data_IF_209351125471
#
_entry.id   IF_209351125471
#
_cell.length_a   1.000
_cell.length_b   1.000
_cell.length_c   1.000
_cell.angle_alpha   90.00
_cell.angle_beta   90.00
_cell.angle_gamma   90.00
#
_symmetry.space_group_name_H-M   'P 1'
#
loop_
_entity.id
_entity.type
_entity.pdbx_description
1 polymer ?
#
# COMPACT_ATOMS: atom_id res chain seq x y z
N UNK A 1 -8.50 -44.47 -1.92
CA UNK A 1 -8.26 -42.88 -2.16
C UNK A 1 -9.41 -42.79 -1.26
N UNK A 2 -9.66 -42.14 -0.25
CA UNK A 2 -10.76 -41.50 0.81
C UNK A 2 -11.95 -41.18 0.20
N UNK A 3 -12.93 -41.36 1.14
CA UNK A 3 -14.18 -41.61 0.39
C UNK A 3 -14.63 -39.79 0.77
N UNK A 4 -14.32 -39.17 -0.32
CA UNK A 4 -15.30 -37.23 -0.05
C UNK A 4 -16.72 -37.53 0.12
N UNK A 5 -17.19 -36.94 0.90
CA UNK A 5 -18.43 -36.37 1.54
C UNK A 5 -18.88 -35.88 0.46
N UNK A 6 -20.31 -36.30 -0.16
CA UNK A 6 -20.91 -35.12 -1.55
C UNK A 6 -22.23 -35.27 -0.73
N UNK A 7 -23.29 -34.44 -2.07
CA UNK A 7 -24.79 -34.33 -1.44
C UNK A 7 -24.81 -34.55 -2.74
N UNK A 8 -25.92 -35.56 -3.39
CA UNK A 8 -26.81 -35.67 -3.92
C UNK A 8 -28.06 -35.43 -3.93
N UNK A 9 -28.14 -34.48 -5.29
CA UNK A 9 -29.12 -33.78 -5.58
C UNK A 9 -30.40 -34.52 -6.40
N UNK A 10 -31.83 -34.39 -6.09
CA UNK A 10 -32.32 -35.07 -7.50
C UNK A 10 -32.15 -34.33 -8.77
N UNK A 11 -32.70 -34.82 -9.47
CA UNK A 11 -32.32 -34.66 -11.02
C UNK A 11 -32.85 -33.49 -11.44
N UNK A 12 -34.25 -33.27 -10.69
CA UNK A 12 -35.44 -32.36 -11.00
C UNK A 12 -35.19 -30.96 -10.23
N UNK A 13 -34.03 -30.89 -9.55
CA UNK A 13 -33.98 -29.72 -8.27
C UNK A 13 -34.24 -28.42 -8.77
N UNK A 14 -35.32 -28.02 -9.26
CA UNK A 14 -35.52 -26.56 -9.11
C UNK A 14 -35.01 -25.75 -10.57
N UNK A 15 -35.28 -24.91 -11.35
CA UNK A 15 -34.83 -24.32 -12.66
C UNK A 15 -33.11 -23.97 -12.84
N UNK A 16 -32.53 -25.48 -12.51
CA UNK A 16 -31.24 -25.39 -12.07
C UNK A 16 -30.75 -26.34 -13.38
N UNK A 17 -29.69 -25.62 -14.52
CA UNK A 17 -29.16 -26.58 -15.51
C UNK A 17 -27.78 -26.89 -15.24
N UNK A 18 -27.57 -28.24 -15.69
CA UNK A 18 -25.54 -28.88 -15.12
C UNK A 18 -24.94 -28.07 -15.72
N UNK A 19 -23.86 -27.61 -14.96
CA UNK A 19 -23.06 -26.56 -15.16
C UNK A 19 -23.50 -24.63 -14.87
N UNK A 20 -24.44 -24.46 -14.05
CA UNK A 20 -24.82 -23.53 -13.61
C UNK A 20 -24.07 -23.11 -12.33
N UNK A 21 -23.31 -21.57 -12.29
CA UNK A 21 -23.06 -21.53 -11.15
C UNK A 21 -24.08 -20.93 -10.05
N UNK A 22 -23.70 -21.91 -8.69
CA UNK A 22 -24.81 -21.59 -7.35
C UNK A 22 -24.37 -21.23 -6.33
N UNK A 23 -24.56 -20.69 -5.38
CA UNK A 23 -24.31 -20.97 -3.95
C UNK A 23 -25.26 -22.50 -3.15
N UNK A 24 -24.17 -22.62 -2.78
CA UNK A 24 -24.83 -23.82 -1.87
C UNK A 24 -24.65 -23.29 -0.16
N UNK A 25 -25.67 -23.07 0.49
CA UNK A 25 -26.23 -22.98 2.11
C UNK A 25 -26.81 -24.23 2.78
N UNK A 26 -25.84 -25.02 3.38
CA UNK A 26 -26.19 -26.15 4.01
C UNK A 26 -26.02 -25.61 5.44
N UNK A 27 -27.24 -26.09 6.71
CA UNK A 27 -27.63 -25.44 7.72
C UNK A 27 -27.56 -27.14 8.65
N UNK A 28 -27.06 -27.23 9.48
CA UNK A 28 -27.15 -28.19 10.93
C UNK A 28 -27.05 -27.24 12.41
N UNK A 29 -27.77 -27.42 12.88
CA UNK A 29 -27.20 -27.42 14.07
C UNK A 29 -27.07 -26.04 14.52
N UNK A 30 -27.94 -25.01 14.09
CA UNK A 30 -27.96 -23.44 13.90
C UNK A 30 -26.17 -22.59 13.59
N UNK A 31 -25.81 -24.08 12.57
CA UNK A 31 -24.48 -23.61 11.52
C UNK A 31 -25.05 -23.33 10.47
N UNK A 32 -24.22 -22.45 10.03
CA UNK A 32 -24.19 -22.99 8.47
C UNK A 32 -23.16 -22.40 7.48
N UNK A 33 -22.54 -23.28 6.58
CA UNK A 33 -21.40 -23.22 5.42
C UNK A 33 -21.95 -22.88 4.33
N UNK A 34 -21.38 -21.48 3.58
CA UNK A 34 -21.97 -21.09 2.55
C UNK A 34 -20.87 -21.48 1.67
N UNK A 35 -20.77 -22.02 0.44
CA UNK A 35 -20.04 -22.27 -0.43
C UNK A 35 -20.21 -22.05 -2.07
N UNK A 36 -19.67 -21.62 -3.21
CA UNK A 36 -19.79 -21.80 -4.86
C UNK A 36 -19.65 -22.81 -5.18
N UNK A 37 -20.33 -23.82 -6.31
CA UNK A 37 -19.92 -24.16 -7.47
C UNK A 37 -20.23 -24.62 -8.50
N UNK A 38 -20.23 -25.35 -9.21
CA UNK A 38 -20.91 -26.04 -10.57
C UNK A 38 -22.20 -26.66 -10.07
N UNK A 39 -23.64 -26.78 -10.84
CA UNK A 39 -24.58 -27.32 -10.40
C UNK A 39 -24.25 -28.42 -11.44
N UNK A 40 -24.19 -30.12 -10.40
CA UNK A 40 -24.21 -31.59 -10.56
C UNK A 40 -24.86 -32.23 -9.72
N UNK A 41 -25.34 -33.16 -10.02
CA UNK A 41 -26.58 -34.09 -9.38
C UNK A 41 -25.49 -35.06 -8.40
N UNK A 42 -24.25 -34.82 -8.12
CA UNK A 42 -23.27 -35.30 -7.07
C UNK A 42 -22.27 -33.86 -6.67
N UNK A 43 -22.44 -33.37 -5.54
CA UNK A 43 -21.73 -32.11 -5.58
C UNK A 43 -20.91 -32.45 -4.63
N UNK A 44 -19.61 -32.26 -4.65
CA UNK A 44 -18.62 -33.07 -3.31
C UNK A 44 -18.93 -32.07 -2.26
N UNK A 45 -18.57 -31.84 -1.29
CA UNK A 45 -18.20 -30.84 -0.21
C UNK A 45 -17.01 -30.56 0.17
N UNK A 46 -17.00 -29.09 0.53
CA UNK A 46 -15.22 -28.75 1.15
C UNK A 46 -15.50 -29.29 2.38
N UNK A 47 -13.61 -29.28 2.62
CA UNK A 47 -13.16 -29.55 3.93
C UNK A 47 -14.20 -28.74 4.79
N UNK A 48 -13.43 -27.16 4.52
CA UNK A 48 -13.84 -26.43 5.61
C UNK A 48 -15.79 -26.28 6.03
N UNK A 49 -16.23 -26.70 4.86
CA UNK A 49 -18.00 -26.85 5.56
C UNK A 49 -18.39 -28.40 6.26
N UNK A 50 -17.42 -29.08 5.79
CA UNK A 50 -17.36 -30.22 6.56
C UNK A 50 -17.40 -30.13 7.96
N UNK A 51 -15.74 -29.66 8.10
CA UNK A 51 -15.42 -29.27 9.38
C UNK A 51 -16.45 -28.34 10.29
N UNK A 52 -17.02 -27.41 10.03
CA UNK A 52 -17.73 -26.23 10.33
C UNK A 52 -19.06 -26.91 10.69
N UNK A 53 -19.32 -27.51 10.05
CA UNK A 53 -21.17 -28.44 10.82
C UNK A 53 -20.47 -29.45 11.27
N UNK A 54 -19.40 -30.03 11.25
CA UNK A 54 -19.37 -31.60 11.47
C UNK A 54 -20.13 -32.84 11.32
N UNK A 55 -19.86 -32.51 9.60
CA UNK A 55 -21.25 -33.62 8.69
C UNK A 55 -20.43 -34.77 8.69
N UNK A 56 -21.52 -36.11 8.68
CA UNK A 56 -20.97 -37.55 8.45
C UNK A 56 -21.91 -37.89 7.18
N UNK A 57 -21.68 -39.16 7.30
CA UNK A 57 -22.46 -39.80 5.94
C UNK A 57 -23.49 -40.22 6.38
N UNK A 58 -24.18 -40.29 5.45
CA UNK A 58 -26.09 -40.64 5.99
C UNK A 58 -26.75 -39.72 6.84
N UNK A 59 -26.24 -38.64 7.21
CA UNK A 59 -26.76 -37.55 7.77
C UNK A 59 -27.75 -36.69 6.69
N UNK A 60 -28.91 -36.32 7.18
CA UNK A 60 -29.58 -35.36 6.70
C UNK A 60 -29.52 -33.88 6.87
N UNK A 61 -29.47 -33.37 6.00
CA UNK A 61 -29.14 -31.71 6.19
C UNK A 61 -30.10 -30.81 5.38
N UNK A 62 -30.47 -29.64 6.12
CA UNK A 62 -31.13 -28.61 4.95
C UNK A 62 -30.31 -27.98 4.07
N UNK A 63 -30.52 -27.75 2.81
CA UNK A 63 -29.74 -27.33 2.10
C UNK A 63 -30.57 -26.32 0.86
N UNK A 64 -30.12 -25.04 0.91
CA UNK A 64 -30.52 -23.89 -0.15
C UNK A 64 -29.49 -24.24 -1.05
N UNK A 65 -30.40 -23.97 -2.30
CA UNK A 65 -29.69 -23.59 -3.71
C UNK A 65 -30.09 -22.61 -4.37
N UNK A 66 -29.13 -21.81 -4.57
CA UNK A 66 -29.50 -20.16 -5.64
C UNK A 66 -28.76 -20.39 -6.77
N UNK A 67 -29.29 -20.39 -8.23
CA UNK A 67 -28.22 -19.74 -8.88
C UNK A 67 -28.01 -18.28 -8.93
N UNK A 68 -26.60 -17.91 -9.11
CA UNK A 68 -26.00 -16.73 -9.15
C UNK A 68 -25.14 -16.42 -10.77
N UNK A 69 -25.91 -15.11 -10.82
CA UNK A 69 -25.49 -14.27 -11.77
C UNK A 69 -24.33 -13.52 -11.60
N UNK A 70 -22.99 -13.36 -12.43
CA UNK A 70 -22.37 -12.48 -12.54
C UNK A 70 -22.64 -11.03 -12.49
N UNK A 71 -21.89 -10.56 -11.26
CA UNK A 71 -22.25 -8.96 -10.93
C UNK A 71 -21.35 -8.04 -12.18
N UNK A 72 -22.33 -7.28 -12.96
CA UNK A 72 -21.91 -6.38 -13.63
C UNK A 72 -20.57 -5.72 -12.80
N UNK A 73 -19.43 -5.29 -13.67
CA UNK A 73 -18.19 -4.48 -13.10
C UNK A 73 -19.08 -3.39 -13.22
N UNK A 74 -18.54 -2.08 -12.33
CA UNK A 74 -18.47 -1.16 -11.80
C UNK A 74 -17.45 -0.37 -12.86
N UNK A 75 -17.48 0.52 -14.03
CA UNK A 75 -17.08 1.53 -14.74
C UNK A 75 -16.21 2.55 -14.00
N UNK A 76 -16.67 2.87 -12.72
CA UNK A 76 -15.37 3.61 -11.70
C UNK A 76 -14.81 2.85 -11.11
N UNK A 77 -13.44 3.13 -10.88
CA UNK A 77 -12.80 2.43 -9.61
C UNK A 77 -13.29 2.60 -8.18
N UNK A 78 -13.66 4.10 -7.96
CA UNK A 78 -13.42 4.55 -6.54
C UNK A 78 -15.33 4.95 -6.95
N UNK A 79 -15.49 4.38 -5.34
CA UNK A 79 -16.67 4.93 -4.85
C UNK A 79 -16.01 5.81 -3.86
N UNK A 80 -16.26 7.37 -3.47
CA UNK A 80 -15.59 8.20 -2.36
C UNK A 80 -14.21 7.70 -2.59
N UNK A 81 -13.94 7.62 -0.99
CA UNK A 81 -12.44 7.43 -0.86
C UNK A 81 -12.15 5.99 -0.65
N UNK A 82 -12.70 5.16 -1.82
CA UNK A 82 -12.70 3.94 -1.53
C UNK A 82 -12.54 3.13 -2.90
N UNK A 83 -12.26 2.09 -2.91
CA UNK A 83 -11.54 1.19 -3.74
C UNK A 83 -12.55 0.20 -4.32
N UNK A 84 -13.60 -0.10 -4.89
CA UNK A 84 -14.06 -1.05 -5.67
C UNK A 84 -13.46 -2.16 -6.26
N UNK A 85 -12.86 -3.10 -5.61
CA UNK A 85 -12.22 -4.30 -5.55
C UNK A 85 -12.77 -5.23 -7.19
N UNK A 86 -14.48 -5.51 -7.07
CA UNK A 86 -15.42 -5.62 -7.93
C UNK A 86 -15.00 -5.21 -9.69
N UNK A 87 -14.61 -4.02 -9.37
CA UNK A 87 -13.92 -3.54 -11.27
C UNK A 87 -12.54 -3.93 -11.11
N UNK A 88 -11.62 -4.17 -10.07
CA UNK A 88 -10.18 -4.69 -10.75
C UNK A 88 -9.83 -6.60 -10.47
N UNK A 89 -11.16 -7.28 -10.08
CA UNK A 89 -10.64 -8.61 -9.65
C UNK A 89 -10.46 -9.21 -12.05
N UNK A 90 -9.96 -10.00 -11.78
CA UNK A 90 -9.66 -10.03 -12.98
C UNK A 90 -10.98 -10.92 -13.76
N UNK A 91 -11.20 -11.08 -15.04
CA UNK A 91 -12.15 -12.28 -15.67
C UNK A 91 -11.83 -13.61 -15.47
N UNK A 92 -10.84 -14.03 -15.67
CA UNK A 92 -9.79 -15.23 -15.82
C UNK A 92 -8.60 -14.96 -14.92
N UNK A 93 -8.25 -16.40 -14.71
CA UNK A 93 -6.93 -16.80 -13.70
C UNK A 93 -5.49 -16.89 -14.78
N UNK A 94 -4.58 -16.79 -14.61
CA UNK A 94 -3.66 -16.44 -15.21
C UNK A 94 -3.17 -17.38 -15.91
N UNK A 95 -4.37 -18.79 -15.31
CA UNK A 95 -4.12 -19.85 -15.82
C UNK A 95 -5.51 -20.42 -17.37
N UNK A 96 -6.32 -19.55 -17.05
CA UNK A 96 -7.31 -19.59 -17.99
C UNK A 96 -8.62 -19.67 -17.59
N UNK A 97 -8.65 -19.79 -16.32
CA UNK A 97 -9.90 -20.35 -15.66
C UNK A 97 -10.67 -18.87 -15.58
N UNK A 98 -12.14 -19.17 -15.39
CA UNK A 98 -12.94 -18.20 -15.08
C UNK A 98 -13.30 -17.84 -13.90
N UNK A 99 -12.95 -16.43 -13.29
CA UNK A 99 -13.36 -15.87 -12.24
C UNK A 99 -15.01 -15.81 -11.93
N UNK A 100 -15.49 -16.26 -10.65
CA UNK A 100 -17.16 -15.61 -10.36
C UNK A 100 -16.72 -15.41 -9.39
N UNK A 101 -17.75 -14.02 -9.41
CA UNK A 101 -17.65 -13.63 -7.90
C UNK A 101 -19.45 -13.40 -7.80
N UNK A 102 -20.00 -13.45 -6.55
CA UNK A 102 -21.15 -12.46 -5.52
C UNK A 102 -21.23 -11.57 -4.73
N UNK A 103 -22.03 -10.99 -4.83
CA UNK A 103 -22.24 -9.92 -3.74
C UNK A 103 -22.88 -10.34 -2.42
N UNK A 104 -22.73 -10.24 -1.58
CA UNK A 104 -23.24 -10.70 -0.28
C UNK A 104 -23.22 -9.76 1.00
N UNK A 105 -23.82 -9.33 2.06
CA UNK A 105 -23.62 -8.35 3.24
C UNK A 105 -23.25 -8.88 4.18
N UNK A 106 -22.08 -8.56 5.22
CA UNK A 106 -21.27 -9.33 6.50
C UNK A 106 -21.02 -8.27 7.38
N UNK A 107 -21.21 -7.89 8.49
CA UNK A 107 -21.20 -6.69 9.48
C UNK A 107 -21.59 -5.14 8.97
N UNK A 108 -22.59 -5.65 7.95
CA UNK A 108 -23.29 -4.04 7.18
C UNK A 108 -22.31 -3.33 6.25
N UNK A 109 -21.19 -4.51 6.13
CA UNK A 109 -20.61 -3.47 4.92
C UNK A 109 -20.71 -4.89 3.38
N UNK A 110 -20.50 -4.71 2.24
CA UNK A 110 -20.71 -5.26 1.01
C UNK A 110 -19.22 -5.99 0.98
N UNK A 111 -19.60 -7.18 0.35
CA UNK A 111 -18.66 -8.26 0.49
C UNK A 111 -18.60 -8.67 -1.04
N UNK A 112 -17.36 -9.69 -1.24
CA UNK A 112 -17.26 -10.19 -2.34
C UNK A 112 -17.27 -11.66 -2.18
N UNK A 113 -17.84 -12.41 -2.71
CA UNK A 113 -17.41 -14.29 -2.76
C UNK A 113 -16.98 -14.46 -3.82
N UNK A 114 -15.88 -14.57 -4.16
CA UNK A 114 -14.80 -14.63 -5.15
C UNK A 114 -14.54 -16.48 -4.95
N UNK A 115 -14.91 -16.52 -6.23
CA UNK A 115 -14.46 -18.27 -7.11
C UNK A 115 -14.01 -18.16 -8.12
N UNK A 116 -13.45 -19.95 -8.18
CA UNK A 116 -12.82 -20.05 -9.74
C UNK A 116 -13.09 -21.77 -9.59
N UNK A 117 -13.20 -22.46 -10.64
CA UNK A 117 -12.84 -24.20 -11.10
C UNK A 117 -11.82 -24.53 -11.81
N UNK A 118 -11.13 -25.18 -11.56
CA UNK A 118 -10.40 -26.11 -12.76
C UNK A 118 -11.25 -27.19 -13.33
N UNK A 119 -10.83 -27.27 -14.47
CA UNK A 119 -11.30 -28.60 -15.42
C UNK A 119 -11.35 -29.76 -14.61
N UNK A 120 -10.16 -30.09 -13.94
CA UNK A 120 -10.41 -31.00 -12.90
C UNK A 120 -11.05 -31.36 -11.73
N UNK A 121 -11.88 -30.46 -11.63
CA UNK A 121 -12.88 -29.95 -10.54
C UNK A 121 -12.36 -29.48 -8.95
N UNK A 122 -10.99 -29.27 -9.17
CA UNK A 122 -10.52 -28.81 -8.20
C UNK A 122 -10.67 -27.05 -8.34
N UNK A 123 -11.72 -26.43 -6.82
CA UNK A 123 -12.23 -25.00 -7.38
C UNK A 123 -11.79 -24.31 -5.53
N UNK A 124 -11.34 -22.78 -6.06
CA UNK A 124 -10.77 -22.28 -4.93
C UNK A 124 -11.70 -21.27 -4.25
N UNK A 125 -12.52 -20.85 -3.28
CA UNK A 125 -13.09 -19.47 -2.55
C UNK A 125 -12.16 -18.86 -1.68
N UNK A 126 -12.32 -17.16 -1.83
CA UNK A 126 -12.14 -16.28 -0.96
C UNK A 126 -13.19 -15.48 -0.30
N UNK A 127 -13.36 -14.81 0.22
CA UNK A 127 -14.03 -13.63 0.81
C UNK A 127 -13.25 -12.64 0.68
N UNK A 128 -13.75 -11.37 0.32
CA UNK A 128 -12.96 -9.77 1.02
C UNK A 128 -13.95 -8.94 0.54
N UNK A 129 -13.81 -7.76 1.50
CA UNK A 129 -14.94 -6.92 1.12
C UNK A 129 -14.64 -6.20 -0.30
N UNK A 130 -15.76 -5.69 -0.64
CA UNK A 130 -16.05 -4.80 -1.69
C UNK A 130 -15.25 -3.73 -2.05
N UNK A 131 -15.33 -3.12 -0.96
CA UNK A 131 -15.08 -1.58 -0.64
C UNK A 131 -13.41 -1.29 0.43
N UNK A 132 -12.69 -0.95 -0.32
CA UNK A 132 -11.46 -1.16 0.93
C UNK A 132 -10.55 0.41 0.92
N UNK A 133 -10.24 0.91 1.53
CA UNK A 133 -9.28 2.45 1.72
C UNK A 133 -8.20 2.51 0.32
N UNK A 134 -8.63 3.31 -0.32
CA UNK A 134 -7.34 3.88 -1.08
C UNK A 134 -6.10 4.07 -0.62
N UNK A 135 -5.95 4.30 0.18
CA UNK A 135 -4.66 4.67 1.67
C UNK A 135 -3.80 3.12 1.11
N UNK A 136 -4.94 2.66 2.19
CA UNK A 136 -4.40 1.18 2.61
C UNK A 136 -3.80 0.07 1.28
N UNK A 137 -5.07 0.14 0.31
CA UNK A 137 -4.85 -0.75 -0.50
C UNK A 137 -3.32 0.18 -1.59
N UNK A 138 -3.37 1.31 -1.42
CA UNK A 138 -2.39 1.95 -2.08
C UNK A 138 -0.84 1.38 -1.50
N UNK A 139 -0.65 1.57 -0.49
CA UNK A 139 0.08 1.01 0.82
C UNK A 139 1.00 -0.16 0.17
N UNK A 140 -0.37 -1.68 0.15
CA UNK A 140 -0.28 -2.51 0.40
C UNK A 140 0.60 -2.99 -1.45
N UNK A 141 0.07 -2.30 -2.66
CA UNK A 141 0.49 -2.45 -3.50
C UNK A 141 2.20 -2.22 -3.90
N UNK A 142 2.21 -0.66 -3.15
CA UNK A 142 3.70 0.05 -3.09
C UNK A 142 4.49 -1.47 -2.40
N UNK A 143 4.02 -1.60 -1.61
CA UNK A 143 4.79 -2.70 -0.30
C UNK A 143 5.79 -3.93 -1.29
N UNK A 144 4.28 -4.38 -2.40
CA UNK A 144 4.24 -5.30 -3.17
C UNK A 144 4.92 -5.61 -4.14
N UNK A 145 5.08 -4.38 -4.68
CA UNK A 145 5.86 -3.68 -5.93
C UNK A 145 7.42 -3.84 -5.60
N UNK A 146 7.58 -3.18 -4.23
CA UNK A 146 9.28 -3.25 -3.89
C UNK A 146 9.40 -4.57 -3.50
N UNK A 147 9.13 -4.90 -2.33
CA UNK A 147 9.54 -6.14 -1.68
C UNK A 147 8.72 -7.79 -2.04
N UNK A 148 7.47 -7.53 -3.18
CA UNK A 148 6.94 -9.08 -3.46
C UNK A 148 7.84 -9.57 -4.45
N UNK A 149 7.37 -10.75 -4.36
CA UNK A 149 7.76 -12.13 -5.23
C UNK A 149 8.03 -11.15 -6.62
N UNK A 150 9.26 -10.95 -7.09
CA UNK A 150 9.38 -10.78 -8.56
C UNK A 150 9.54 -11.82 -9.65
N UNK A 151 9.56 -13.36 -9.04
CA UNK A 151 9.37 -14.34 -9.77
C UNK A 151 7.63 -14.52 -10.80
N UNK A 152 7.78 -14.63 -12.40
CA UNK A 152 7.06 -15.00 -12.68
C UNK A 152 5.43 -16.33 -12.21
N UNK A 153 5.84 -16.67 -11.24
CA UNK A 153 4.93 -17.17 -10.41
C UNK A 153 3.68 -17.18 -9.92
N UNK A 154 2.62 -16.62 -10.42
CA UNK A 154 1.50 -16.04 -9.95
C UNK A 154 0.74 -16.49 -8.78
N UNK A 155 1.17 -17.67 -8.33
CA UNK A 155 0.59 -18.31 -7.39
C UNK A 155 0.56 -17.89 -6.16
N UNK A 156 1.54 -17.24 -5.93
CA UNK A 156 1.51 -16.86 -4.11
C UNK A 156 2.19 -15.34 -4.08
N UNK A 157 1.58 -14.89 -2.87
CA UNK A 157 1.66 -13.43 -2.67
C UNK A 157 2.50 -13.91 -1.60
N UNK A 158 4.29 -13.26 -1.99
CA UNK A 158 4.80 -12.84 -0.55
C UNK A 158 5.45 -12.41 -0.64
N UNK A 159 5.63 -11.72 1.03
CA UNK A 159 6.62 -10.02 0.95
C UNK A 159 7.67 -10.66 2.10
N UNK A 160 8.95 -10.12 1.50
CA UNK A 160 9.61 -10.43 2.38
C UNK A 160 10.47 -8.83 2.72
N UNK A 161 10.70 -8.72 4.27
CA UNK A 161 11.04 -7.82 4.74
C UNK A 161 12.12 -8.01 6.02
N UNK A 162 12.92 -7.27 6.26
CA UNK A 162 13.76 -7.04 7.72
C UNK A 162 12.78 -6.44 8.80
N UNK A 163 11.94 -5.67 8.31
CA UNK A 163 11.26 -4.45 9.32
C UNK A 163 10.44 -4.65 9.69
N UNK A 164 10.60 -5.26 11.51
CA UNK A 164 8.91 -5.81 11.88
C UNK A 164 7.80 -5.03 11.14
N UNK A 165 7.82 -3.91 11.46
CA UNK A 165 6.71 -2.78 11.48
C UNK A 165 6.18 -2.91 9.86
N UNK A 166 6.86 -3.04 8.85
CA UNK A 166 6.78 -3.33 7.59
C UNK A 166 5.46 -4.78 7.47
N UNK A 167 6.17 -5.95 8.23
CA UNK A 167 5.18 -6.91 8.32
C UNK A 167 3.74 -6.75 9.12
N UNK A 168 4.01 -5.74 9.79
CA UNK A 168 2.15 -5.42 10.62
C UNK A 168 1.58 -4.91 9.83
N UNK A 169 1.96 -3.70 9.20
CA UNK A 169 1.30 -2.93 8.23
C UNK A 169 1.08 -3.70 6.89
N UNK A 170 1.81 -4.70 6.41
CA UNK A 170 1.03 -5.34 5.47
C UNK A 170 0.15 -6.80 5.84
N UNK A 171 0.31 -7.02 7.02
CA UNK A 171 -0.93 -7.78 7.30
C UNK A 171 -2.45 -6.81 7.82
N UNK A 172 -2.17 -5.61 8.11
CA UNK A 172 -3.10 -4.62 8.16
C UNK A 172 -3.65 -4.96 7.01
N UNK A 173 -2.98 -4.33 6.35
CA UNK A 173 -3.81 -3.57 5.07
C UNK A 173 -4.57 -5.22 4.53
N UNK A 174 -3.98 -6.30 4.70
CA UNK A 174 -4.67 -7.43 4.09
C UNK A 174 -5.96 -7.92 5.03
N UNK A 175 -5.78 -7.46 6.21
CA UNK A 175 -6.92 -7.70 7.21
C UNK A 175 -8.02 -7.04 7.22
N UNK A 176 -7.80 -5.79 6.43
CA UNK A 176 -8.68 -4.17 6.04
C UNK A 176 -9.33 -4.84 4.75
N UNK A 177 -8.65 -5.39 4.02
CA UNK A 177 -9.59 -6.39 2.81
C UNK A 177 -10.52 -7.53 2.89
N UNK A 178 -10.35 -7.38 4.16
CA UNK A 178 -11.34 -8.84 4.59
C UNK A 178 -10.57 -10.00 4.82
N UNK A 179 -9.14 -10.15 5.10
CA UNK A 179 -7.94 -11.98 4.84
C UNK A 179 -8.06 -11.83 6.47
N UNK A 180 -8.22 -13.12 6.84
CA UNK A 180 -7.68 -13.63 7.83
C UNK A 180 -6.62 -13.87 8.66
N UNK A 181 -5.83 -13.60 9.78
CA UNK A 181 -4.43 -14.20 9.74
C UNK A 181 -4.16 -15.64 9.86
N UNK A 182 -5.03 -16.24 10.12
CA UNK A 182 -5.49 -17.69 9.40
C UNK A 182 -4.78 -17.91 7.76
N UNK A 183 -4.98 -17.67 7.23
CA UNK A 183 -4.59 -17.37 5.44
C UNK A 183 -3.25 -17.14 5.54
N UNK A 184 -1.91 -16.42 6.48
CA UNK A 184 -0.95 -15.73 6.35
C UNK A 184 0.01 -16.96 7.25
N UNK A 185 0.91 -17.18 5.91
CA UNK A 185 2.40 -18.14 6.84
C UNK A 185 3.66 -17.08 6.80
N UNK A 186 4.19 -17.47 8.17
CA UNK A 186 5.45 -16.08 8.23
C UNK A 186 6.78 -17.37 8.08
N UNK A 187 7.40 -16.74 7.79
CA UNK A 187 8.82 -18.22 7.79
C UNK A 187 10.11 -16.76 8.27
N UNK A 188 11.78 -17.55 8.05
CA UNK A 188 12.00 -17.03 8.54
C UNK A 188 13.64 -17.44 7.47
N UNK A 189 14.20 -16.69 6.94
CA UNK A 189 15.69 -16.70 6.18
C UNK A 189 16.41 -16.38 6.79
N UNK A 190 17.74 -16.91 7.51
CA UNK A 190 18.84 -16.37 7.63
C UNK A 190 20.01 -16.73 7.52
N UNK A 191 21.36 -15.75 7.81
CA UNK A 191 22.59 -16.42 7.52
C UNK A 191 23.34 -16.98 8.57
N UNK A 192 23.76 -17.95 8.67
CA UNK A 192 24.53 -18.20 9.84
C UNK A 192 25.34 -17.99 10.69
N UNK A 193 25.68 -16.46 10.73
CA UNK A 193 26.50 -15.82 11.67
C UNK A 193 25.60 -14.92 12.06
N UNK A 194 24.51 -15.02 11.84
CA UNK A 194 23.42 -14.03 12.41
C UNK A 194 22.61 -15.05 13.71
N UNK A 195 22.83 -16.60 13.92
CA UNK A 195 22.12 -17.50 14.46
C UNK A 195 21.84 -16.95 15.94
N UNK A 196 22.66 -16.29 16.16
CA UNK A 196 22.89 -15.81 17.83
C UNK A 196 22.16 -15.34 18.33
N UNK A 197 21.33 -14.04 17.16
CA UNK A 197 20.12 -13.01 17.49
C UNK A 197 19.22 -13.94 16.69
N UNK A 198 18.93 -14.71 15.85
CA UNK A 198 17.81 -14.82 15.38
C UNK A 198 16.64 -15.41 15.98
N UNK A 199 16.62 -16.42 17.10
CA UNK A 199 15.65 -16.59 17.97
C UNK A 199 15.09 -15.20 18.96
N UNK A 200 15.92 -14.19 19.63
CA UNK A 200 15.24 -13.25 20.05
C UNK A 200 14.23 -12.16 18.75
N UNK A 201 14.88 -12.16 17.36
CA UNK A 201 14.15 -11.66 16.47
C UNK A 201 12.68 -12.08 15.57
N UNK A 202 12.95 -14.01 16.22
CA UNK A 202 11.83 -14.14 15.86
C UNK A 202 11.01 -14.22 16.94
N UNK A 203 10.94 -14.14 18.18
CA UNK A 203 10.10 -13.85 19.29
C UNK A 203 9.53 -12.57 19.25
N UNK A 204 10.59 -11.24 19.10
CA UNK A 204 10.04 -9.85 18.65
C UNK A 204 8.66 -9.99 17.58
N UNK A 205 8.82 -10.52 16.70
CA UNK A 205 8.42 -10.46 15.20
C UNK A 205 6.73 -11.22 15.69
N UNK A 206 6.98 -12.67 16.34
CA UNK A 206 5.96 -13.12 16.90
C UNK A 206 5.10 -12.22 17.53
N UNK A 207 5.46 -11.66 18.43
CA UNK A 207 5.09 -10.83 19.71
C UNK A 207 4.21 -9.61 19.38
N UNK A 208 4.77 -8.96 17.84
CA UNK A 208 4.89 -7.47 17.49
C UNK A 208 3.57 -7.79 16.25
N UNK A 209 3.24 -9.57 15.83
CA UNK A 209 2.32 -9.16 14.65
C UNK A 209 1.47 -10.24 15.16
N UNK A 210 1.36 -10.96 16.14
CA UNK A 210 0.63 -12.05 16.44
C UNK A 210 0.91 -13.26 15.91
N UNK A 211 1.55 -13.89 14.92
CA UNK A 211 1.78 -15.15 13.87
C UNK A 211 2.84 -15.59 14.03
N UNK A 212 2.85 -17.24 14.35
CA UNK A 212 3.92 -17.68 14.16
C UNK A 212 5.19 -17.55 13.21
N UNK A 213 6.01 -17.98 13.30
CA UNK A 213 6.80 -18.26 12.70
C UNK A 213 7.09 -19.78 12.23
N UNK A 214 6.59 -20.52 11.41
CA UNK A 214 6.10 -21.64 11.25
C UNK A 214 7.67 -22.55 10.84
N UNK A 215 8.33 -21.61 10.09
CA UNK A 215 9.78 -22.25 9.36
C UNK A 215 10.82 -21.93 9.37
N UNK A 216 11.78 -21.82 9.90
CA UNK A 216 12.95 -21.17 10.18
C UNK A 216 13.84 -21.65 8.93
N UNK A 217 15.03 -21.29 8.16
CA UNK A 217 15.63 -21.93 7.11
C UNK A 217 17.20 -21.03 6.98
N UNK A 218 18.44 -21.61 7.49
CA UNK A 218 19.30 -21.27 6.96
C UNK A 218 20.26 -21.05 5.26
N UNK A 219 20.13 -19.76 4.96
CA UNK A 219 20.81 -19.57 4.08
C UNK A 219 22.35 -18.82 3.71
N UNK A 220 23.09 -19.52 3.39
CA UNK A 220 24.39 -19.39 2.98
C UNK A 220 24.69 -18.33 2.24
N UNK A 221 23.50 -17.62 1.40
CA UNK A 221 23.54 -16.55 0.32
C UNK A 221 23.12 -15.70 1.02
N UNK A 222 22.57 -15.46 1.65
CA UNK A 222 22.33 -13.86 2.71
C UNK A 222 24.02 -13.60 2.86
N UNK A 223 23.90 -11.96 2.60
CA UNK A 223 25.07 -11.46 3.44
C UNK A 223 25.53 -10.86 4.60
N UNK A 224 25.38 -12.23 5.20
CA UNK A 224 25.00 -11.67 6.80
C UNK A 224 23.93 -11.23 7.02
N UNK A 225 22.98 -11.84 6.56
CA UNK A 225 21.49 -10.88 7.32
C UNK A 225 20.65 -12.10 7.51
N UNK A 226 19.31 -11.49 8.17
CA UNK A 226 18.18 -12.23 7.88
C UNK A 226 17.09 -11.49 7.47
N UNK A 227 15.72 -12.14 6.75
CA UNK A 227 14.47 -11.40 6.46
C UNK A 227 13.21 -12.44 6.86
N UNK A 228 12.64 -11.65 6.96
CA UNK A 228 11.15 -12.42 7.44
C UNK A 228 10.51 -12.48 5.78
N UNK A 229 9.45 -13.77 5.74
CA UNK A 229 8.25 -13.97 4.81
C UNK A 229 7.43 -13.75 4.96
N UNK A 230 6.59 -13.03 4.45
CA UNK A 230 4.88 -13.57 4.93
C UNK A 230 4.43 -13.82 3.93
N UNK A 231 3.74 -15.05 3.56
CA UNK A 231 2.58 -15.81 2.35
C UNK A 231 1.60 -15.59 2.87
N UNK A 232 0.74 -15.98 1.66
CA UNK A 232 -0.62 -15.89 1.45
C UNK A 232 -0.71 -16.95 1.02
N UNK A 233 -1.18 -17.87 1.15
CA UNK A 233 -1.57 -19.23 0.81
C UNK A 233 -3.06 -19.43 0.05
N UNK A 234 -3.25 -18.48 -0.92
CA UNK A 234 -4.72 -18.03 -1.64
C UNK A 234 -3.89 -17.66 -2.99
N UNK A 235 -4.46 -18.78 -4.42
CA UNK A 235 -3.72 -18.28 -5.66
C UNK A 235 -4.72 -17.20 -6.02
N UNK A 236 -6.06 -17.27 -5.78
CA UNK A 236 -7.20 -16.11 -6.47
C UNK A 236 -7.02 -14.77 -5.60
N UNK A 237 -6.54 -14.82 -4.21
CA UNK A 237 -5.90 -13.55 -4.20
C UNK A 237 -4.99 -13.17 -4.55
N UNK A 238 -4.02 -13.76 -5.08
CA UNK A 238 -2.98 -13.65 -5.68
C UNK A 238 -2.88 -12.64 -7.03
N UNK A 239 -3.86 -13.31 -7.54
CA UNK A 239 -4.41 -12.95 -8.93
C UNK A 239 -5.46 -11.73 -8.82
N UNK A 240 -6.05 -11.55 -7.91
CA UNK A 240 -6.72 -10.28 -7.59
C UNK A 240 -5.93 -9.07 -7.23
N UNK A 241 -4.88 -9.18 -6.73
CA UNK A 241 -3.97 -8.35 -5.94
C UNK A 241 -3.25 -7.74 -6.91
N UNK A 242 -1.91 -9.39 -7.46
CA UNK A 242 -1.08 -8.50 -8.19
C UNK A 242 -1.73 -8.05 -9.97
N UNK A 243 -2.86 -8.67 -10.49
CA UNK A 243 -3.63 -7.62 -11.70
C UNK A 243 -4.34 -6.43 -10.84
N UNK A 244 -4.87 -6.40 -10.18
CA UNK A 244 -4.64 -5.16 -9.41
C UNK A 244 -3.83 -3.92 -9.68
N UNK A 245 -2.44 -4.39 -9.14
CA UNK A 245 -1.35 -3.68 -9.05
C UNK A 245 -1.16 -3.37 -10.34
N UNK A 246 -1.01 -4.16 -12.10
CA UNK A 246 -1.06 -4.10 -12.79
C UNK A 246 -1.73 -2.84 -13.46
N UNK A 247 -3.58 -3.06 -13.46
CA UNK A 247 -4.35 -2.24 -13.65
C UNK A 247 -3.69 -0.62 -13.05
N UNK A 248 -3.95 -0.67 -11.77
CA UNK A 248 -3.74 0.60 -11.22
C UNK A 248 -2.63 1.24 -11.48
N UNK A 249 -1.55 0.92 -11.78
CA UNK A 249 -0.15 1.37 -11.84
C UNK A 249 -0.43 1.77 -13.84
N UNK A 250 -0.83 1.36 -14.45
CA UNK A 250 -1.53 1.89 -15.55
C UNK A 250 -2.27 3.09 -15.58
N UNK A 251 -3.08 3.12 -14.97
CA UNK A 251 -4.55 3.60 -14.97
C UNK A 251 -3.52 5.39 -13.99
N UNK A 252 -2.36 5.08 -13.10
CA UNK A 252 -1.89 6.25 -12.56
C UNK A 252 -0.95 7.17 -13.39
N UNK A 253 -0.31 5.83 -14.69
CA UNK A 253 0.47 6.57 -15.69
C UNK A 253 -0.26 7.40 -16.67
N UNK A 254 -1.21 6.54 -17.18
CA UNK A 254 -2.28 6.86 -18.40
C UNK A 254 -3.41 8.14 -17.71
N UNK A 255 -3.96 7.68 -16.83
CA UNK A 255 -5.97 8.82 -16.51
C UNK A 255 -4.40 10.18 -16.01
N UNK A 256 -5.93 11.30 -16.00
CA UNK A 256 -5.94 11.96 -15.39
C UNK A 256 -6.36 12.38 -13.75
N UNK A 257 -5.57 12.95 -12.76
CA UNK A 257 -5.47 12.61 -10.99
C UNK A 257 -6.19 13.24 -10.78
N UNK A 258 -7.76 13.06 -10.40
CA UNK A 258 -8.31 13.71 -9.14
C UNK A 258 -7.54 13.45 -8.13
N UNK A 259 -8.67 13.85 -7.01
CA UNK A 259 -7.86 13.38 -5.45
C UNK A 259 -7.78 11.70 -4.79
N UNK A 260 -8.94 11.03 -5.54
CA UNK A 260 -8.26 9.64 -5.40
C UNK A 260 -6.84 9.10 -5.94
N UNK A 261 -7.00 9.55 -7.07
CA UNK A 261 -5.92 8.61 -8.01
C UNK A 261 -4.49 9.44 -7.71
N UNK A 262 -4.42 10.74 -6.99
CA UNK A 262 -3.65 11.22 -6.48
C UNK A 262 -3.22 10.47 -5.11
N UNK A 263 -4.16 10.45 -3.91
CA UNK A 263 -4.32 9.77 -2.95
C UNK A 263 -3.44 8.51 -3.13
N UNK A 264 -4.07 7.35 -3.76
CA UNK A 264 -3.51 6.17 -4.63
C UNK A 264 -1.86 6.81 -4.78
N UNK A 265 -1.42 7.23 -5.67
CA UNK A 265 -0.22 7.57 -6.29
C UNK A 265 0.97 7.86 -4.72
N UNK A 266 0.12 8.56 -4.07
CA UNK A 266 0.92 9.13 -2.61
C UNK A 266 0.86 8.21 -1.92
N UNK A 267 0.08 7.21 -1.61
CA UNK A 267 0.13 6.13 -0.58
C UNK A 267 1.11 5.26 -1.27
N UNK A 268 0.76 4.72 -2.59
CA UNK A 268 1.72 3.75 -3.75
C UNK A 268 3.03 4.08 -3.49
N UNK A 269 3.78 5.31 -3.88
CA UNK A 269 5.13 6.00 -4.15
C UNK A 269 5.61 5.54 -2.64
N UNK A 270 4.89 6.15 -1.27
CA UNK A 270 5.27 6.17 0.05
C UNK A 270 5.69 4.60 0.64
N UNK A 271 5.37 3.57 0.13
CA UNK A 271 5.66 2.40 0.33
C UNK A 271 6.75 1.58 -0.61
N UNK A 272 6.66 2.20 -1.98
CA UNK A 272 7.91 1.80 -2.69
C UNK A 272 8.83 2.29 -2.49
N UNK A 273 8.77 3.59 -2.21
CA UNK A 273 10.35 4.35 -1.65
C UNK A 273 10.79 3.51 -0.22
N UNK A 274 9.72 2.78 0.40
CA UNK A 274 10.28 2.41 2.06
C UNK A 274 11.34 1.33 1.37
N UNK A 275 10.80 0.80 0.24
CA UNK A 275 11.45 -0.70 -0.09
C UNK A 275 12.58 -0.34 -0.99
N UNK A 276 12.34 0.10 -2.30
CA UNK A 276 13.31 -0.23 -3.45
C UNK A 276 13.72 1.35 -3.42
N UNK A 277 13.32 2.68 -2.79
CA UNK A 277 13.73 3.65 -2.99
C UNK A 277 15.22 4.26 -1.89
N UNK A 278 16.06 5.01 -2.63
CA UNK A 278 17.31 5.54 -1.61
C UNK A 278 17.43 6.70 -1.68
N UNK A 279 17.65 7.64 -1.04
CA UNK A 279 18.60 9.33 -0.65
C UNK A 279 19.19 9.01 -0.72
N UNK A 280 20.01 9.72 -1.77
CA UNK A 280 21.54 10.13 -2.35
C UNK A 280 21.41 11.80 -1.57
N UNK A 281 22.39 11.98 -0.88
CA UNK A 281 22.92 13.27 -0.18
C UNK A 281 23.99 13.82 -0.98
N UNK A 282 24.56 14.74 -1.48
CA UNK A 282 25.71 15.21 -1.84
C UNK A 282 25.99 16.75 -1.49
N UNK A 283 27.38 16.73 -0.36
CA UNK A 283 27.61 18.11 0.04
C UNK A 283 28.72 18.52 -0.55
N UNK A 284 29.14 18.00 -1.79
CA UNK A 284 30.81 18.87 -2.57
C UNK A 284 29.99 19.20 -3.80
N UNK A 285 30.66 20.90 -4.00
CA UNK A 285 31.08 21.34 -4.98
C UNK A 285 30.56 22.68 -5.19
N UNK A 286 31.92 23.62 -4.80
CA UNK A 286 32.31 25.12 -5.45
C UNK A 286 31.29 25.92 -5.80
N UNK A 287 29.81 26.08 -5.11
CA UNK A 287 29.42 27.02 -5.38
C UNK A 287 27.70 27.12 -4.82
N UNK A 288 27.37 25.93 -4.17
CA UNK A 288 26.06 25.43 -3.30
C UNK A 288 26.79 25.66 -1.75
N UNK A 289 25.55 26.64 -1.40
CA UNK A 289 26.04 26.53 0.03
C UNK A 289 24.67 25.33 1.19
N UNK A 290 23.83 24.37 0.27
CA UNK A 290 23.46 23.55 0.80
C UNK A 290 23.09 22.56 0.45
N UNK A 291 23.06 20.82 0.88
CA UNK A 291 23.08 19.65 -0.01
C UNK A 291 22.27 19.62 -0.97
N UNK A 292 22.65 18.87 -1.82
CA UNK A 292 21.74 18.48 -3.37
C UNK A 292 21.35 17.20 -2.49
N UNK A 293 19.61 16.97 -2.57
CA UNK A 293 19.17 15.65 -2.56
C UNK A 293 18.94 15.16 -4.31
N UNK A 294 19.26 13.69 -3.99
CA UNK A 294 18.22 13.09 -5.04
C UNK A 294 17.33 11.64 -4.01
N UNK A 295 16.38 11.52 -5.01
CA UNK A 295 16.03 9.96 -5.03
C UNK A 295 16.10 9.22 -6.01
N UNK A 296 16.40 8.06 -6.08
CA UNK A 296 16.46 6.84 -6.81
C UNK A 296 15.15 6.01 -6.35
N UNK A 297 14.51 4.99 -7.24
CA UNK A 297 14.41 4.00 -7.36
C UNK A 297 14.93 2.63 -8.07
N UNK A 298 15.04 1.66 -7.94
CA UNK A 298 15.90 0.54 -8.82
C UNK A 298 14.61 -0.65 -9.08
N UNK A 299 14.45 -1.25 -10.63
CA UNK A 299 13.63 -2.68 -10.42
C UNK A 299 13.93 -3.00 -11.77
N UNK A 300 14.38 -4.34 -11.59
CA UNK A 300 15.10 -5.43 -12.46
C UNK A 300 14.12 -5.03 -13.59
N UNK A 301 12.84 -4.53 -13.45
CA UNK A 301 11.39 -4.50 -14.54
C UNK A 301 11.81 -3.00 -15.65
N UNK A 302 12.28 -2.61 -16.68
CA UNK A 302 12.32 -1.44 -17.29
C UNK A 302 10.97 -0.82 -17.71
N UNK A 303 9.96 -1.60 -18.04
CA UNK A 303 8.64 -1.31 -18.88
C UNK A 303 8.29 -0.73 -17.09
N UNK A 304 8.43 -1.08 -15.84
CA UNK A 304 8.14 -0.61 -15.12
C UNK A 304 9.15 0.65 -14.22
N UNK A 305 10.04 0.88 -14.71
CA UNK A 305 10.85 1.66 -14.18
C UNK A 305 10.50 3.04 -15.33
N UNK A 306 9.95 2.95 -15.84
CA UNK A 306 8.80 3.96 -17.08
C UNK A 306 7.90 4.37 -16.53
N UNK A 307 6.90 3.17 -15.96
CA UNK A 307 5.82 3.54 -15.28
C UNK A 307 6.41 4.20 -14.17
N UNK A 308 7.31 4.12 -13.52
CA UNK A 308 7.52 5.02 -12.09
C UNK A 308 7.72 6.39 -12.11
N UNK A 309 8.37 6.64 -13.41
CA UNK A 309 9.19 7.95 -14.13
C UNK A 309 8.09 8.88 -14.21
N UNK A 310 6.86 8.53 -14.97
CA UNK A 310 5.88 9.18 -15.55
C UNK A 310 4.59 9.17 -14.25
N UNK A 311 4.77 8.54 -13.46
CA UNK A 311 4.05 8.65 -11.83
C UNK A 311 4.80 9.60 -11.16
N UNK A 312 6.31 9.69 -10.76
CA UNK A 312 6.63 10.60 -10.31
C UNK A 312 6.72 11.78 -11.29
N UNK A 313 6.80 12.46 -12.09
CA UNK A 313 6.44 13.21 -13.13
C UNK A 313 5.12 13.86 -13.07
N UNK A 314 4.05 12.86 -13.02
CA UNK A 314 2.92 13.78 -12.27
C UNK A 314 2.86 14.15 -11.15
N UNK A 315 3.62 13.86 -9.94
CA UNK A 315 3.73 14.19 -8.60
C UNK A 315 4.57 16.02 -8.86
N UNK A 316 4.87 15.76 -9.97
CA UNK A 316 6.03 17.35 -9.88
C UNK A 316 7.10 16.86 -9.89
N UNK A 317 7.73 15.91 -9.60
CA UNK A 317 9.42 15.52 -9.83
C UNK A 317 9.67 15.74 -11.13
N UNK A 318 11.10 15.73 -11.75
CA UNK A 318 11.70 15.52 -12.86
C UNK A 318 12.52 14.42 -12.96
N UNK A 319 12.44 12.97 -13.34
CA UNK A 319 12.32 12.29 -13.09
C UNK A 319 13.64 11.72 -14.45
N UNK A 320 14.89 10.79 -14.48
CA UNK A 320 14.94 10.32 -15.57
C UNK A 320 15.47 8.93 -15.39
N UNK A 321 14.66 8.44 -15.90
CA UNK A 321 15.41 6.63 -16.47
C UNK A 321 16.60 6.50 -16.29
N UNK A 322 17.34 5.68 -15.94
CA UNK A 322 18.80 5.89 -16.35
C UNK A 322 19.22 3.87 -16.93
N UNK A 323 18.86 3.51 -18.01
CA UNK A 323 18.37 1.96 -18.35
C UNK A 323 19.69 1.07 -18.04
N UNK A 324 20.81 1.82 -17.95
CA UNK A 324 21.91 1.10 -18.20
C UNK A 324 22.29 0.72 -15.88
N UNK A 325 21.89 1.52 -15.77
CA UNK A 325 21.28 1.14 -13.57
C UNK A 325 20.11 0.58 -13.07
N UNK A 326 19.22 0.67 -14.04
CA UNK A 326 18.19 -0.07 -14.04
C UNK A 326 17.56 1.01 -12.96
N UNK A 327 17.62 1.84 -12.57
CA UNK A 327 17.26 2.72 -12.14
C UNK A 327 16.34 4.41 -12.55
N UNK A 328 15.18 4.68 -11.95
CA UNK A 328 14.48 6.28 -12.09
C UNK A 328 15.68 6.72 -10.79
N UNK A 329 15.97 8.01 -11.51
CA UNK A 329 16.46 9.65 -10.56
C UNK A 329 15.89 10.58 -10.55
N UNK A 330 15.12 11.34 -9.71
CA UNK A 330 14.91 12.67 -9.70
C UNK A 330 15.74 13.30 -8.48
N UNK A 331 16.23 14.64 -8.81
CA UNK A 331 16.23 15.73 -8.27
C UNK A 331 15.52 15.74 -7.08
N UNK A 332 15.77 16.31 -5.79
CA UNK A 332 14.85 16.53 -4.62
C UNK A 332 14.62 18.24 -4.48
N UNK A 333 14.22 18.66 -4.79
CA UNK A 333 13.94 20.19 -4.10
C UNK A 333 12.90 20.29 -2.90
N UNK A 334 13.12 21.29 -2.37
CA UNK A 334 12.82 21.52 -0.74
C UNK A 334 11.18 21.22 -0.85
N UNK A 335 10.42 21.83 -1.57
CA UNK A 335 8.90 21.25 -1.99
C UNK A 335 8.86 19.90 -1.40
N UNK A 336 9.61 18.98 -2.82
CA UNK A 336 9.64 17.96 -2.65
C UNK A 336 10.41 17.02 -1.45
N UNK A 337 11.19 17.59 -0.53
CA UNK A 337 11.47 16.84 0.31
C UNK A 337 10.32 17.14 1.17
N UNK A 338 9.63 17.99 1.66
CA UNK A 338 8.67 18.00 2.13
C UNK A 338 7.22 17.00 2.26
N UNK A 339 7.11 17.24 0.37
CA UNK A 339 5.51 16.23 -0.04
C UNK A 339 6.14 14.80 0.29
N UNK A 340 7.75 14.14 0.19
CA UNK A 340 7.99 12.83 0.92
C UNK A 340 8.06 13.06 2.05
N UNK A 341 7.98 13.57 3.09
CA UNK A 341 7.68 13.54 4.36
C UNK A 341 6.21 13.39 4.96
N UNK A 342 5.57 14.22 4.44
CA UNK A 342 3.94 14.07 4.39
C UNK A 342 3.42 12.67 3.75
N UNK A 343 3.75 11.94 2.60
CA UNK A 343 2.99 11.00 2.45
C UNK A 343 3.50 9.93 3.43
N UNK A 344 4.70 10.45 4.04
CA UNK A 344 5.42 9.26 4.73
C UNK A 344 6.62 8.21 4.17
N UNK A 345 7.77 8.78 3.16
CA UNK A 345 7.99 8.00 2.38
C UNK A 345 9.37 7.86 3.20
N UNK A 346 9.51 6.51 3.64
CA UNK A 346 11.00 5.96 4.25
C UNK A 346 11.28 5.65 5.70
N UNK A 347 9.20 6.13 5.79
CA UNK A 347 9.24 5.68 7.47
C UNK A 347 9.93 4.32 7.58
N UNK A 348 10.33 4.39 8.90
CA UNK A 348 11.07 3.21 10.02
C UNK A 348 12.34 2.89 8.98
N UNK A 349 12.98 3.55 7.88
CA UNK A 349 14.12 3.42 7.47
C UNK A 349 15.18 4.21 7.58
N UNK A 350 16.75 3.64 7.32
CA UNK A 350 17.74 5.41 7.55
C UNK A 350 17.52 6.13 6.65
N UNK A 351 16.82 5.98 5.24
CA UNK A 351 16.52 7.29 4.61
C UNK A 351 15.41 8.25 4.68
N UNK A 352 14.17 8.26 6.09
CA UNK A 352 13.65 8.65 7.24
C UNK A 352 14.50 10.19 8.21
N UNK A 353 15.57 9.26 8.67
CA UNK A 353 16.56 10.53 9.23
C UNK A 353 17.07 11.03 8.39
N UNK A 354 17.29 10.80 6.90
CA UNK A 354 18.10 11.42 6.32
C UNK A 354 16.90 12.37 5.66
N UNK A 355 16.29 12.04 5.30
CA UNK A 355 14.84 12.71 4.92
C UNK A 355 14.87 14.18 5.84
N UNK A 356 14.49 13.75 7.18
CA UNK A 356 14.45 15.06 8.03
C UNK A 356 15.35 15.72 8.52
N UNK A 357 16.62 15.36 8.12
CA UNK A 357 17.89 15.94 8.54
C UNK A 357 18.37 17.12 7.27
N UNK A 358 17.87 16.44 6.33
CA UNK A 358 17.60 17.66 4.71
C UNK A 358 17.21 18.41 4.61
N UNK A 359 15.79 18.62 5.61
CA UNK A 359 14.55 19.50 5.49
C UNK A 359 15.24 20.18 6.51
N UNK A 360 15.61 19.97 8.00
CA UNK A 360 16.31 21.02 8.89
C UNK A 360 17.55 21.70 8.29
N UNK A 361 18.68 21.15 7.53
CA UNK A 361 19.61 21.89 6.97
C UNK A 361 19.21 22.58 5.92
N UNK A 362 18.22 22.45 4.63
CA UNK A 362 17.19 23.36 3.75
C UNK A 362 17.20 24.55 4.53
N UNK A 363 15.94 24.44 5.77
CA UNK A 363 15.55 25.22 6.53
C UNK A 363 16.45 26.37 7.11
N UNK A 364 17.72 25.88 7.60
CA UNK A 364 18.97 26.60 7.91
C UNK A 364 19.24 27.84 6.81
N UNK A 365 19.75 27.18 5.59
CA UNK A 365 20.01 27.64 4.17
C UNK A 365 20.62 28.99 4.73
N UNK A 366 20.66 29.54 3.72
CA UNK A 366 21.42 31.12 3.45
C UNK A 366 20.44 32.38 4.39
N UNK A 367 21.46 32.83 5.15
CA UNK A 367 20.53 34.30 5.92
C UNK A 367 19.58 34.83 5.55
N UNK A 368 18.99 35.22 4.01
CA UNK A 368 18.19 36.10 3.85
C UNK A 368 16.83 35.02 2.62
N UNK A 369 16.86 33.60 2.83
CA UNK A 369 16.30 32.92 2.44
C UNK A 369 15.65 31.97 3.13
N UNK A 370 16.13 31.73 4.68
CA UNK A 370 15.55 30.60 5.44
C UNK A 370 14.08 30.73 5.49
N UNK A 371 13.49 29.63 5.59
CA UNK A 371 11.94 29.64 6.01
C UNK A 371 11.99 29.28 7.36
N UNK A 372 13.01 28.96 8.45
CA UNK A 372 13.11 29.23 9.61
C UNK A 372 12.15 30.08 10.75
N UNK A 373 12.44 31.20 10.09
CA UNK A 373 11.70 32.48 10.88
C UNK A 373 10.18 31.98 10.33
N UNK A 374 9.30 31.75 9.98
CA UNK A 374 8.11 31.37 9.91
C UNK A 374 7.58 30.62 10.77
N UNK A 375 8.07 30.07 11.50
CA UNK A 375 7.87 29.08 12.88
C UNK A 375 7.60 29.97 14.00
N UNK A 376 8.29 31.10 13.87
CA UNK A 376 7.99 31.94 15.43
C UNK A 376 7.15 33.54 14.78
N UNK A 377 6.74 33.46 13.56
CA UNK A 377 5.79 34.30 13.90
C UNK A 377 4.47 34.71 13.99
N UNK A 378 4.32 36.25 14.01
CA UNK A 378 2.90 36.06 14.46
C UNK A 378 1.47 36.13 13.77
N UNK A 379 0.88 36.41 13.72
CA UNK A 379 -0.46 36.34 12.53
C UNK A 379 -0.78 37.45 11.63
N UNK A 380 0.14 38.77 12.51
CA UNK A 380 0.34 39.99 11.29
C UNK A 380 1.33 40.48 11.60
N UNK A 381 2.11 40.56 10.41
CA UNK A 381 4.13 40.21 10.38
C UNK A 381 4.36 41.87 9.63
N UNK A 382 4.34 42.43 9.98
CA UNK A 382 5.45 44.08 9.62
C UNK A 382 6.88 43.79 9.22
N UNK A 383 7.04 44.92 8.19
CA UNK A 383 9.04 45.38 7.89
C UNK A 383 9.52 45.39 9.45
N UNK A 384 9.01 46.56 10.02
CA UNK A 384 9.86 47.00 11.47
C UNK A 384 9.71 45.46 12.48
N UNK A 385 8.98 44.73 12.16
CA UNK A 385 8.46 43.55 13.38
C UNK A 385 9.85 42.52 12.91
N UNK A 386 10.04 42.36 11.71
CA UNK A 386 11.59 41.49 11.34
C UNK A 386 12.36 42.10 11.25
N UNK A 387 12.50 43.45 11.17
CA UNK A 387 14.12 44.06 11.54
C UNK A 387 14.49 43.89 13.51
N UNK A 388 13.28 44.40 13.71
CA UNK A 388 13.65 44.09 15.11
C UNK A 388 13.91 43.26 15.79
N UNK A 389 13.04 41.59 15.62
CA UNK A 389 13.13 40.50 16.08
C UNK A 389 14.39 39.39 15.68
N UNK A 390 14.52 39.75 14.44
CA UNK A 390 15.96 39.06 14.13
C UNK A 390 17.12 39.77 13.60
N UNK A 391 16.84 40.98 14.27
CA UNK A 391 18.15 42.21 13.56
C UNK A 391 18.56 42.26 12.15
N UNK A 392 17.25 42.65 11.56
CA UNK A 392 17.88 42.77 9.85
C UNK A 392 17.78 44.09 9.24
N UNK A 393 18.17 43.98 8.34
CA UNK A 393 18.31 45.64 7.50
C UNK A 393 16.90 45.74 7.24
N UNK A 394 16.61 46.90 7.13
CA UNK A 394 14.91 46.95 6.25
C UNK A 394 14.64 46.33 4.73
N UNK A 395 15.51 46.61 4.05
CA UNK A 395 15.92 46.10 2.79
C UNK A 395 15.90 44.79 2.48
N UNK A 396 16.79 43.87 3.82
CA UNK A 396 16.65 42.42 3.83
C UNK A 396 15.08 41.71 4.65
N UNK A 397 14.56 42.22 5.21
CA UNK A 397 13.45 42.29 5.54
C UNK A 397 12.31 42.59 4.35
N UNK A 398 12.59 43.71 3.59
CA UNK A 398 11.61 43.86 2.94
C UNK A 398 11.66 42.61 1.35
N UNK A 399 13.31 42.03 1.47
CA UNK A 399 13.22 40.67 0.49
C UNK A 399 12.69 39.87 0.72
N UNK A 400 13.26 39.37 2.17
CA UNK A 400 12.30 38.13 2.89
C UNK A 400 11.44 38.18 2.69
N UNK A 401 10.19 39.14 3.08
CA UNK A 401 9.02 39.38 2.85
C UNK A 401 8.66 39.11 1.43
N UNK A 402 9.10 39.93 0.16
CA UNK A 402 8.39 39.25 -1.20
C UNK A 402 8.71 38.36 -1.88
N UNK A 403 9.77 37.74 -1.26
CA UNK A 403 10.33 36.13 -1.43
C UNK A 403 9.42 35.24 -0.62
N UNK A 404 9.24 35.29 0.17
CA UNK A 404 8.05 34.38 0.90
C UNK A 404 6.54 34.88 0.27
N UNK A 405 6.07 36.12 -0.24
CA UNK A 405 4.93 36.42 -0.60
C UNK A 405 4.89 35.88 -2.17
N UNK A 406 6.16 35.94 -2.79
CA UNK A 406 6.14 35.06 -4.03
C UNK A 406 6.12 33.62 -4.36
N UNK A 407 6.49 33.30 -2.87
CA UNK A 407 6.81 31.63 -2.71
C UNK A 407 5.34 31.16 -2.24
N UNK A 408 4.32 32.42 -2.28
CA UNK A 408 3.00 31.67 -1.62
C UNK A 408 2.90 30.94 -0.36
N UNK A 409 3.44 31.77 0.54
CA UNK A 409 3.75 31.39 2.15
C UNK A 409 3.33 32.82 2.99
N UNK A 410 3.40 33.95 2.41
CA UNK A 410 2.72 35.19 2.72
C UNK A 410 1.36 35.81 2.32
N UNK A 411 0.72 36.34 2.95
CA UNK A 411 -0.40 37.39 1.96
C UNK A 411 -0.29 38.51 2.47
N UNK A 412 0.21 39.85 1.11
CA UNK A 412 0.08 40.78 1.51
C UNK A 412 -1.16 41.91 2.09
N UNK A 413 -1.63 41.96 3.14
CA UNK A 413 -2.89 43.14 3.74
C UNK A 413 -3.24 44.33 2.68
N UNK A 414 -4.04 44.29 2.24
CA UNK A 414 -4.58 45.06 1.30
C UNK A 414 -5.02 46.62 2.11
N UNK A 415 -4.86 47.88 1.75
CA UNK A 415 -4.85 49.10 2.52
C UNK A 415 -4.25 48.84 4.01
N UNK A 416 -3.02 48.34 4.36
CA UNK A 416 -2.62 48.62 5.71
C UNK A 416 -1.41 49.66 5.80
N UNK A 417 -1.40 50.50 6.47
CA UNK A 417 -0.44 51.44 6.71
C UNK A 417 0.16 51.48 8.21
N UNK A 418 1.51 50.41 8.66
CA UNK A 418 2.52 50.13 7.95
C UNK A 418 2.04 48.94 6.78
N UNK A 419 2.15 48.56 5.78
CA UNK A 419 2.14 47.24 4.76
C UNK A 419 2.20 46.33 6.06
N UNK A 420 1.22 44.96 6.23
CA UNK A 420 0.82 43.78 6.83
C UNK A 420 1.20 42.89 5.61
N UNK A 421 1.56 41.64 6.91
CA UNK A 421 1.36 40.28 5.87
C UNK A 421 1.14 38.90 6.78
N UNK A 422 0.48 38.28 6.18
CA UNK A 422 -0.19 37.42 7.24
C UNK A 422 0.03 36.23 6.43
N UNK A 423 0.59 34.71 7.34
CA UNK A 423 0.28 33.64 6.91
C UNK A 423 -0.60 33.21 5.81
N UNK A 424 -0.04 32.24 5.13
CA UNK A 424 -1.32 31.80 4.16
C UNK A 424 -1.27 29.93 5.03
N UNK A 425 -2.48 29.18 4.44
CA UNK A 425 -2.54 28.07 5.07
C UNK A 425 -1.40 27.20 4.50
N UNK A 426 -1.01 27.54 3.11
CA UNK A 426 0.19 26.86 2.86
C UNK A 426 1.60 26.74 3.71
N UNK A 427 1.63 28.58 4.43
CA UNK A 427 2.87 28.64 5.46
C UNK A 427 1.89 28.04 6.82
N UNK A 428 1.04 28.32 7.48
CA UNK A 428 0.75 26.66 8.30
C UNK A 428 1.37 25.65 8.44
N UNK A 429 0.83 24.83 7.17
CA UNK A 429 1.00 23.52 7.16
C UNK A 429 2.76 23.25 6.94
N UNK A 430 2.93 24.29 6.53
CA UNK A 430 4.95 24.04 6.64
C UNK A 430 5.17 24.33 8.16
N UNK A 431 4.89 25.30 8.68
CA UNK A 431 5.01 25.29 10.26
C UNK A 431 4.74 23.90 11.15
N UNK A 432 3.23 23.43 10.75
CA UNK A 432 3.44 22.06 11.56
C UNK A 432 4.36 21.13 11.22
N UNK A 433 4.37 20.71 10.00
CA UNK A 433 5.83 20.26 9.62
C UNK A 433 6.94 20.17 10.12
N UNK A 434 7.29 21.41 10.35
CA UNK A 434 8.32 21.89 10.54
C UNK A 434 8.46 21.59 12.24
N UNK A 435 7.65 21.54 13.10
CA UNK A 435 7.43 21.25 14.49
C UNK A 435 7.61 19.78 14.51
N UNK A 436 7.04 19.01 13.77
CA UNK A 436 6.64 17.52 14.15
C UNK A 436 8.50 17.25 13.21
N UNK A 437 8.96 17.45 12.37
CA UNK A 437 10.78 17.68 12.46
C UNK A 437 11.61 17.49 13.17
N UNK A 438 11.33 19.19 14.01
CA UNK A 438 12.15 19.37 15.18
C UNK A 438 11.86 18.77 16.42
N UNK A 439 10.63 18.03 16.41
CA UNK A 439 10.07 16.86 17.90
C UNK A 439 10.97 15.20 17.91
N UNK A 440 10.89 15.00 16.37
CA UNK A 440 11.47 13.86 15.89
C UNK A 440 12.77 13.92 15.96
N UNK A 441 13.68 15.02 15.08
CA UNK A 441 15.02 15.22 15.62
C UNK A 441 15.66 15.39 17.39
N UNK A 442 14.72 15.72 18.13
CA UNK A 442 15.23 15.58 19.66
C UNK A 442 15.10 13.93 20.37
N UNK A 443 14.70 13.24 19.78
CA UNK A 443 14.49 11.98 19.73
C UNK A 443 15.69 11.15 19.12
#
# INVERSE_FOLDING_TARGET
>A
MGSKLGIYLPSNYSNLNKGDVIEIKIKKDNKESIFISKYNYNITLRKPAINNLNLNKGEVVEIELQKLNQPIKPKEIFRGDKIDLLALIPEVTSNGYQIFASLFTKDNNEWLRVWYCHERGSCNQIEIKKLVSVDSFGRLLGQLQAEGTKSGKRHRLEFCNKLIDEHIDYIKYLEEMGMTKDNVICKCDFHPKVKDIIEEKIKEFEEKTNILIKYKSQNRWMKGDYSFKTHIQNSLLTEIILGSLDILRKKLVEDDWEVNMKDLADSFLAKLLTGDGTLDITSNNRGYDFPIARISITDGNLDYLKDYAAIIEKLGFNPKVLEKHIRVRSYLPFDKMLYLYKIKAFQNTPNWKKLILLINENLKGRRLNTHLRLLDLDKEITTSYLVNKYNLSTRAANNWLNSKEREGFLLRVKDSRPIKWKLTYKAEGLVEILNQVKLELAL
#
